data_IF_075748480875
#
_entry.id   IF_075748480875
#
_cell.length_a   1.000
_cell.length_b   1.000
_cell.length_c   1.000
_cell.angle_alpha   90.00
_cell.angle_beta   90.00
_cell.angle_gamma   90.00
#
_symmetry.space_group_name_H-M   'P 1'
#
loop_
_entity.id
_entity.type
_entity.pdbx_description
1 polymer ?
#
# COMPACT_ATOMS: atom_id res chain seq x y z
N UNK A 1 3.05 4.66 -29.54
CA UNK A 1 3.26 4.09 -28.33
C UNK A 1 4.42 4.56 -27.36
N UNK A 2 3.85 5.67 -26.53
CA UNK A 2 4.88 6.13 -25.25
C UNK A 2 5.58 5.33 -24.58
N UNK A 3 7.20 5.44 -24.91
CA UNK A 3 7.90 4.42 -24.72
C UNK A 3 8.19 4.71 -23.13
N UNK A 4 7.10 5.16 -22.03
CA UNK A 4 7.38 4.85 -20.54
C UNK A 4 7.70 3.96 -20.12
N UNK A 5 9.09 4.23 -19.91
CA UNK A 5 9.36 2.57 -18.73
C UNK A 5 9.29 3.04 -17.15
N UNK A 6 8.35 1.80 -16.59
CA UNK A 6 8.65 1.94 -15.39
C UNK A 6 9.34 0.92 -14.30
N UNK A 7 9.53 1.57 -13.61
CA UNK A 7 11.09 0.56 -12.66
C UNK A 7 9.91 0.01 -11.50
N UNK A 8 10.07 -1.44 -11.49
CA UNK A 8 9.62 -2.24 -10.17
C UNK A 8 11.06 -2.40 -9.24
N UNK A 9 10.87 -1.99 -7.96
CA UNK A 9 11.71 -2.67 -6.74
C UNK A 9 10.89 -3.92 -5.91
N UNK A 10 11.57 -4.18 -5.07
CA UNK A 10 11.29 -4.73 -4.20
C UNK A 10 11.84 -4.13 -2.58
N UNK A 11 11.09 -4.35 -1.36
CA UNK A 11 11.38 -3.28 -0.27
C UNK A 11 12.30 -3.75 0.25
N UNK A 12 12.78 -4.84 0.33
CA UNK A 12 14.15 -5.36 1.16
C UNK A 12 14.94 -6.73 0.50
N UNK A 13 16.37 -6.89 1.26
CA UNK A 13 17.05 -7.54 0.08
C UNK A 13 16.53 -9.11 0.12
N UNK A 14 16.37 -9.92 -0.72
CA UNK A 14 16.10 -11.15 -0.45
C UNK A 14 17.15 -11.95 -1.14
N UNK A 15 17.30 -13.34 -0.53
CA UNK A 15 18.27 -14.15 -0.94
C UNK A 15 17.62 -15.35 -0.87
N UNK A 16 17.82 -16.30 -1.98
CA UNK A 16 17.90 -18.06 -2.28
C UNK A 16 18.94 -19.12 -2.18
N UNK A 17 18.62 -20.16 -1.52
CA UNK A 17 19.65 -21.35 -2.19
C UNK A 17 19.51 -21.62 -3.72
N UNK A 18 20.83 -21.95 -4.00
CA UNK A 18 20.67 -22.63 -5.28
C UNK A 18 20.60 -24.09 -5.06
N UNK A 19 20.04 -24.77 -5.92
CA UNK A 19 18.89 -25.88 -5.81
C UNK A 19 20.54 -26.85 -6.19
N UNK A 20 21.10 -27.79 -5.54
CA UNK A 20 22.32 -28.55 -6.17
C UNK A 20 21.97 -29.37 -6.94
N UNK A 21 20.49 -29.88 -8.17
CA UNK A 21 20.51 -30.89 -8.83
C UNK A 21 20.46 -29.74 -10.17
N UNK A 22 19.81 -28.96 -10.17
CA UNK A 22 19.46 -27.82 -11.19
C UNK A 22 20.54 -26.83 -11.47
N UNK A 23 21.16 -26.52 -10.35
CA UNK A 23 21.95 -25.13 -10.48
C UNK A 23 21.45 -23.61 -10.04
N UNK A 24 19.89 -24.12 -10.44
CA UNK A 24 19.41 -22.56 -10.44
C UNK A 24 19.00 -22.43 -9.09
N UNK A 25 18.49 -21.25 -8.67
CA UNK A 25 18.07 -20.45 -7.72
C UNK A 25 16.65 -19.51 -7.87
N UNK A 26 15.55 -20.13 -7.36
CA UNK A 26 14.22 -19.22 -8.05
C UNK A 26 13.58 -18.99 -7.16
N UNK A 27 13.30 -17.19 -7.26
CA UNK A 27 12.82 -16.77 -6.07
C UNK A 27 10.74 -16.49 -6.69
N UNK A 28 10.05 -17.26 -6.02
CA UNK A 28 9.02 -17.35 -6.07
C UNK A 28 8.06 -16.33 -5.74
N UNK A 29 6.94 -16.04 -6.35
CA UNK A 29 6.25 -14.88 -5.51
C UNK A 29 6.46 -13.59 -4.96
N UNK A 30 7.89 -13.66 -5.64
CA UNK A 30 8.33 -12.37 -5.13
C UNK A 30 7.50 -10.89 -5.60
N UNK A 31 6.81 -10.19 -4.31
CA UNK A 31 5.93 -8.61 -4.66
C UNK A 31 6.80 -7.48 -5.49
N UNK A 32 6.44 -7.51 -6.62
CA UNK A 32 7.32 -5.87 -7.18
C UNK A 32 6.35 -4.70 -6.37
N UNK A 33 6.78 -3.67 -6.34
CA UNK A 33 5.98 -2.17 -6.43
C UNK A 33 6.59 -1.53 -7.58
N UNK A 34 5.91 -0.55 -7.84
CA UNK A 34 6.21 0.39 -8.65
C UNK A 34 6.65 1.26 -8.20
N UNK A 35 7.80 1.65 -8.74
CA UNK A 35 8.83 3.24 -8.57
C UNK A 35 9.93 2.45 -7.70
N UNK A 36 10.88 3.59 -6.93
CA UNK A 36 12.01 3.37 -6.42
C UNK A 36 11.57 3.70 -5.09
N UNK A 37 12.54 2.38 -4.11
CA UNK A 37 11.88 3.06 -2.59
C UNK A 37 12.86 4.14 -2.03
N UNK A 38 11.48 5.23 -1.41
CA UNK A 38 12.80 6.72 -1.25
C UNK A 38 12.69 5.98 0.62
N UNK A 39 13.47 6.81 1.14
CA UNK A 39 13.29 6.99 2.52
C UNK A 39 13.41 8.38 3.70
N UNK A 40 12.08 8.61 3.82
CA UNK A 40 12.00 9.40 4.95
C UNK A 40 12.89 9.10 6.85
N UNK A 41 13.68 9.96 7.01
CA UNK A 41 14.11 9.65 8.71
C UNK A 41 13.73 10.46 9.53
N UNK A 42 12.90 10.45 10.49
CA UNK A 42 12.62 11.69 11.67
C UNK A 42 13.30 11.19 12.75
N UNK A 43 13.97 11.90 13.62
CA UNK A 43 13.97 12.00 15.05
C UNK A 43 12.77 12.62 16.13
N UNK A 44 12.25 11.65 16.73
CA UNK A 44 11.36 12.21 17.83
C UNK A 44 12.10 13.22 19.07
N UNK A 45 11.23 14.35 18.87
CA UNK A 45 11.54 15.12 20.12
C UNK A 45 10.12 15.51 20.85
N UNK A 46 9.94 15.05 21.96
CA UNK A 46 8.96 15.29 22.51
C UNK A 46 9.25 16.63 23.83
N UNK A 47 9.97 17.59 22.95
CA UNK A 47 9.91 19.03 23.86
C UNK A 47 8.64 19.57 23.03
N UNK A 48 8.04 19.30 21.73
CA UNK A 48 7.44 19.36 20.87
C UNK A 48 6.20 18.79 20.02
N UNK A 49 5.27 19.13 20.00
CA UNK A 49 4.13 18.26 19.18
C UNK A 49 4.84 18.52 17.59
N UNK A 50 5.61 17.27 17.35
CA UNK A 50 6.31 16.73 16.14
C UNK A 50 5.24 16.60 15.53
N UNK A 51 5.51 16.69 13.74
CA UNK A 51 4.34 15.79 12.57
C UNK A 51 5.43 15.31 11.71
N UNK A 52 5.40 14.37 11.52
CA UNK A 52 5.76 13.05 10.98
C UNK A 52 5.08 13.13 9.44
N UNK A 53 5.22 14.51 8.68
CA UNK A 53 4.90 14.97 7.36
C UNK A 53 5.43 13.98 6.44
N UNK A 54 6.03 13.21 5.54
CA UNK A 54 6.34 13.01 4.61
C UNK A 54 6.73 13.69 3.26
N UNK A 55 8.11 13.51 2.53
CA UNK A 55 8.22 14.54 1.52
C UNK A 55 7.95 14.51 0.34
N UNK A 56 7.10 13.51 -0.05
CA UNK A 56 6.65 13.40 -1.37
C UNK A 56 4.95 13.30 -1.32
N UNK A 57 3.77 13.72 -2.80
CA UNK A 57 2.89 14.00 -1.99
C UNK A 57 1.91 12.69 -3.11
N UNK A 58 2.99 11.65 -3.97
CA UNK A 58 2.80 10.43 -4.41
C UNK A 58 2.83 9.87 -3.94
N UNK A 59 3.25 9.18 -2.51
CA UNK A 59 3.46 8.05 -1.71
C UNK A 59 2.19 6.85 -2.07
N UNK A 60 3.00 6.10 -2.36
CA UNK A 60 2.28 4.76 -2.10
C UNK A 60 2.23 4.49 -1.06
N UNK A 61 0.78 4.60 -0.25
CA UNK A 61 0.50 3.73 1.17
C UNK A 61 0.99 2.50 1.36
N UNK A 62 0.51 1.79 0.25
CA UNK A 62 0.71 0.42 0.02
C UNK A 62 1.81 -0.51 0.40
N UNK A 63 3.25 0.34 -0.29
CA UNK A 63 4.14 0.21 -0.25
C UNK A 63 5.08 0.27 1.28
N UNK A 64 4.20 1.14 2.02
CA UNK A 64 4.68 1.80 3.01
C UNK A 64 5.15 1.15 4.33
N UNK A 65 6.54 0.72 4.92
CA UNK A 65 6.94 0.19 5.52
C UNK A 65 7.59 1.37 6.62
N UNK A 66 6.98 1.19 8.16
CA UNK A 66 7.63 1.58 9.27
C UNK A 66 8.37 1.17 10.46
N UNK A 67 9.44 1.72 10.41
CA UNK A 67 9.88 0.95 11.39
C UNK A 67 10.82 2.40 12.39
N UNK A 68 11.10 1.76 13.61
CA UNK A 68 11.08 2.77 14.54
C UNK A 68 12.70 1.97 15.70
N UNK A 69 13.29 2.98 15.41
CA UNK A 69 14.85 2.24 16.54
C UNK A 69 14.73 3.43 18.17
N UNK A 70 14.88 2.37 18.76
CA UNK A 70 14.97 3.38 19.98
C UNK A 70 16.30 2.22 20.65
N UNK A 71 17.27 2.92 20.82
CA UNK A 71 18.80 2.94 21.37
C UNK A 71 19.20 2.05 19.68
N UNK A 72 19.43 0.91 20.47
CA UNK A 72 20.18 -0.26 19.16
C UNK A 72 19.04 -1.00 19.02
N UNK A 73 17.77 -1.60 19.17
CA UNK A 73 16.78 -1.88 18.82
C UNK A 73 15.74 -1.56 18.03
N UNK A 74 15.79 -2.01 16.58
CA UNK A 74 15.00 -1.35 15.99
C UNK A 74 13.61 -2.41 15.29
N UNK A 75 12.42 -1.75 16.00
CA UNK A 75 11.00 -2.72 15.13
C UNK A 75 10.08 -1.84 14.53
N UNK A 76 9.41 -3.08 13.72
CA UNK A 76 8.12 -2.72 13.06
C UNK A 76 7.25 -2.07 13.72
N UNK A 77 6.66 -1.17 12.89
CA UNK A 77 5.01 -0.65 13.21
C UNK A 77 4.57 -1.12 12.11
N UNK A 78 2.86 -1.53 12.56
CA UNK A 78 1.83 -1.61 11.16
C UNK A 78 0.76 -0.86 11.56
N UNK A 79 0.11 -0.26 10.12
CA UNK A 79 -0.74 0.60 10.13
C UNK A 79 -1.70 0.14 10.79
N UNK A 80 -2.17 1.10 11.61
CA UNK A 80 -3.52 0.82 12.41
C UNK A 80 -4.84 0.39 11.64
N UNK A 81 -5.89 -0.40 11.96
CA UNK A 81 -6.75 -0.94 10.78
C UNK A 81 -7.69 -0.98 11.71
N UNK A 82 -7.86 -1.30 12.84
CA UNK A 82 -9.22 -1.06 13.83
C UNK A 82 -8.31 -0.90 15.42
N UNK A 83 -9.02 0.68 15.68
CA UNK A 83 -8.89 0.90 16.53
C UNK A 83 -9.19 0.19 17.84
N UNK A 84 -9.98 -0.57 18.06
CA UNK A 84 -10.47 -1.55 18.96
C UNK A 84 -9.75 -2.80 19.50
N UNK A 85 -8.82 -2.83 18.24
CA UNK A 85 -7.84 -3.79 18.75
C UNK A 85 -6.51 -3.44 19.63
N UNK A 86 -6.58 -2.40 19.83
CA UNK A 86 -4.97 -1.23 19.60
C UNK A 86 -4.82 -1.65 21.20
N UNK A 87 -4.28 -1.69 22.01
CA UNK A 87 -3.57 -1.40 22.98
C UNK A 87 -2.51 -0.05 23.58
N UNK A 88 -1.95 0.11 24.67
CA UNK A 88 -0.98 0.80 25.08
C UNK A 88 0.51 0.18 24.17
N UNK A 89 0.54 -0.94 24.16
CA UNK A 89 1.73 -1.68 23.62
C UNK A 89 1.98 -1.77 22.17
N UNK A 90 0.72 -1.83 21.47
CA UNK A 90 0.32 -2.03 20.29
C UNK A 90 1.76 -0.97 19.03
N UNK A 91 2.22 -1.81 18.69
CA UNK A 91 3.40 -0.96 17.84
C UNK A 91 2.60 -0.54 16.31
N UNK A 92 1.78 0.56 15.95
CA UNK A 92 0.97 0.56 15.39
C UNK A 92 1.12 2.14 14.78
N UNK A 93 1.18 2.66 14.03
CA UNK A 93 0.98 4.25 13.48
C UNK A 93 -0.19 4.10 12.45
N UNK A 94 -0.92 5.67 12.60
CA UNK A 94 -2.04 5.81 12.03
C UNK A 94 -1.27 6.37 11.20
N UNK A 95 -2.49 6.61 9.86
CA UNK A 95 -1.80 7.68 8.46
C UNK A 95 -3.18 8.50 8.30
N UNK A 96 -2.82 9.58 8.11
CA UNK A 96 -3.60 10.78 7.48
C UNK A 96 -3.09 11.45 6.76
N UNK A 97 -3.66 12.66 6.26
CA UNK A 97 -2.87 13.58 5.51
C UNK A 97 -3.54 14.77 5.82
N UNK A 98 -2.24 15.42 5.54
CA UNK A 98 -1.84 16.83 6.39
C UNK A 98 -2.89 17.71 5.42
N UNK A 99 -3.04 19.10 5.58
CA UNK A 99 -3.59 20.09 4.99
C UNK A 99 -2.87 20.27 3.40
N UNK A 100 -1.88 19.83 2.90
CA UNK A 100 -1.55 19.96 1.72
C UNK A 100 -1.43 18.72 0.73
N UNK A 101 -2.18 17.66 1.26
CA UNK A 101 -2.65 16.41 1.08
C UNK A 101 -1.18 15.64 0.93
N UNK A 102 -0.44 15.67 1.54
CA UNK A 102 1.13 15.03 2.00
C UNK A 102 0.33 13.89 2.69
N UNK A 103 0.78 12.71 2.63
CA UNK A 103 0.87 11.64 3.67
C UNK A 103 1.43 12.16 5.39
N UNK A 104 0.90 12.24 6.14
CA UNK A 104 1.46 12.32 7.51
C UNK A 104 1.21 11.42 8.90
N UNK A 105 2.35 10.26 9.19
CA UNK A 105 2.33 9.82 9.42
C UNK A 105 2.07 10.08 11.63
N UNK A 106 1.00 9.19 12.27
CA UNK A 106 1.11 9.73 13.76
C UNK A 106 1.39 8.28 14.72
N UNK A 107 1.71 8.22 15.24
CA UNK A 107 2.23 7.20 16.63
C UNK A 107 0.75 7.44 17.55
N UNK A 108 0.70 6.11 18.23
CA UNK A 108 0.16 6.11 19.73
C UNK A 108 0.16 7.34 20.78
N UNK A 109 -0.01 7.58 21.68
CA UNK A 109 0.27 7.71 22.43
C UNK A 109 0.67 7.90 23.94
N UNK A 110 0.29 6.27 24.28
CA UNK A 110 0.59 5.01 24.93
C UNK A 110 -0.53 5.04 25.58
N UNK A 111 -1.78 5.06 25.49
CA UNK A 111 -3.03 4.32 25.44
C UNK A 111 -3.64 4.13 24.00
N UNK A 112 -3.37 4.50 22.97
CA UNK A 112 -4.13 4.28 21.98
C UNK A 112 -2.41 3.86 21.43
N UNK A 113 -2.33 2.60 21.23
CA UNK A 113 -0.56 2.56 20.60
C UNK A 113 0.62 2.89 21.09
N UNK A 114 1.64 1.79 21.33
CA UNK A 114 3.11 2.54 21.60
C UNK A 114 3.83 4.06 21.29
N UNK A 115 3.77 5.04 22.66
CA UNK A 115 4.11 6.36 22.44
C UNK A 115 5.48 5.99 21.87
N UNK A 116 5.90 6.79 21.29
CA UNK A 116 7.81 7.26 20.97
C UNK A 116 8.11 8.01 22.35
N UNK A 117 9.03 7.56 22.30
CA UNK A 117 10.18 8.22 23.42
C UNK A 117 11.12 9.20 22.73
N UNK A 118 11.74 10.37 23.41
CA UNK A 118 12.84 11.22 23.02
C UNK A 118 13.79 10.67 22.04
N UNK A 119 14.15 10.82 20.77
CA UNK A 119 15.24 10.47 20.00
C UNK A 119 15.16 9.41 19.96
N UNK A 120 14.32 8.97 19.48
CA UNK A 120 13.41 7.48 18.97
C UNK A 120 13.50 7.73 17.70
N UNK A 121 14.33 6.95 16.41
CA UNK A 121 14.59 7.05 15.14
C UNK A 121 13.39 6.56 14.44
N UNK A 122 12.41 7.09 13.60
CA UNK A 122 11.45 6.59 12.83
C UNK A 122 12.19 6.49 11.26
N UNK A 123 12.08 5.65 10.70
CA UNK A 123 12.41 5.52 9.36
C UNK A 123 11.48 5.00 8.40
N UNK A 124 10.90 5.51 7.38
CA UNK A 124 9.78 5.36 6.73
C UNK A 124 10.31 5.55 5.48
N UNK A 125 9.68 4.33 4.94
CA UNK A 125 10.74 3.42 3.67
C UNK A 125 9.31 3.54 2.55
N UNK A 126 9.05 3.91 1.15
CA UNK A 126 8.05 3.93 0.50
C UNK A 126 8.35 4.14 -0.97
N UNK A 127 7.62 3.99 -1.83
CA UNK A 127 7.55 4.52 -3.13
C UNK A 127 6.85 5.31 -3.68
N UNK A 128 6.93 5.82 -4.72
CA UNK A 128 5.69 6.91 -5.24
C UNK A 128 5.33 6.55 -6.45
N UNK A 129 4.38 6.55 -6.62
CA UNK A 129 3.09 6.06 -7.74
C UNK A 129 3.52 7.05 -9.10
N UNK A 130 3.04 6.30 -10.01
CA UNK A 130 2.91 7.43 -11.59
C UNK A 130 1.58 6.98 -11.76
N UNK A 131 0.81 6.03 -10.89
CA UNK A 131 -0.59 6.51 -11.36
C UNK A 131 -1.35 4.70 -11.99
N UNK A 132 -1.86 5.18 -13.17
CA UNK A 132 -2.49 3.73 -13.73
C UNK A 132 -1.92 3.65 -14.50
N UNK A 133 -0.70 4.19 -15.05
CA UNK A 133 0.49 4.39 -16.55
C UNK A 133 1.10 2.60 -16.01
N UNK A 134 1.47 2.17 -14.95
CA UNK A 134 2.47 0.66 -15.56
C UNK A 134 1.12 -0.46 -14.98
N UNK A 135 -0.19 0.00 -14.74
CA UNK A 135 -1.03 -1.30 -14.84
C UNK A 135 -1.14 -1.95 -16.22
N UNK A 136 -0.85 -3.15 -16.14
CA UNK A 136 -1.43 -4.78 -17.28
C UNK A 136 -0.08 -4.45 -17.94
N UNK A 137 1.20 -3.88 -17.58
CA UNK A 137 2.44 -3.90 -18.26
C UNK A 137 2.99 -5.94 -18.44
N UNK A 138 3.45 -6.41 -19.22
CA UNK A 138 3.41 -7.83 -19.60
C UNK A 138 4.98 -7.91 -20.00
N UNK A 139 5.71 -6.91 -20.20
CA UNK A 139 7.27 -7.41 -20.43
C UNK A 139 8.15 -6.91 -19.67
N UNK A 140 9.03 -7.45 -19.35
CA UNK A 140 10.03 -6.85 -17.49
C UNK A 140 11.25 -7.35 -18.51
N UNK A 141 12.50 -6.23 -17.84
CA UNK A 141 13.86 -6.68 -18.07
C UNK A 141 14.37 -6.38 -16.57
N UNK A 142 15.32 -7.26 -16.30
CA UNK A 142 16.09 -7.36 -15.38
C UNK A 142 17.35 -6.09 -15.16
N UNK A 143 17.10 -5.25 -14.19
CA UNK A 143 18.08 -3.95 -14.40
C UNK A 143 18.93 -3.86 -12.94
N UNK A 144 18.60 -5.02 -12.10
CA UNK A 144 19.17 -5.01 -11.01
C UNK A 144 20.10 -5.69 -11.03
N UNK A 145 20.98 -5.65 -9.43
CA UNK A 145 22.16 -6.67 -9.43
C UNK A 145 21.89 -7.82 -8.66
N UNK A 146 21.99 -9.07 -9.23
CA UNK A 146 22.35 -10.33 -8.20
C UNK A 146 23.11 -10.20 -7.88
N UNK A 147 24.13 -11.24 -6.94
CA UNK A 147 25.12 -11.59 -6.12
C UNK A 147 25.50 -12.94 -6.14
N UNK A 148 26.17 -13.52 -5.74
CA UNK A 148 26.49 -14.87 -5.29
C UNK A 148 27.09 -14.54 -3.59
N UNK A 149 27.03 -15.44 -2.77
CA UNK A 149 28.04 -15.67 -1.58
C UNK A 149 29.29 -15.07 -1.64
N UNK A 150 29.43 -14.59 -2.73
CA UNK A 150 31.15 -13.93 -2.16
C UNK A 150 30.69 -12.57 -3.41
N UNK A 151 29.79 -12.02 -2.87
CA UNK A 151 29.64 -10.58 -3.67
C UNK A 151 29.68 -10.22 -4.99
N UNK A 152 30.09 -11.53 -5.46
CA UNK A 152 30.49 -11.25 -7.09
C UNK A 152 28.75 -10.87 -7.47
N UNK A 153 28.89 -10.05 -8.87
CA UNK A 153 27.52 -9.44 -9.78
C UNK A 153 27.08 -10.75 -10.46
N UNK A 154 26.18 -11.19 -10.97
CA UNK A 154 25.63 -12.45 -11.51
C UNK A 154 25.15 -11.45 -12.59
N UNK A 155 25.47 -11.72 -14.33
CA UNK A 155 24.89 -10.85 -14.95
C UNK A 155 24.34 -11.33 -16.08
N UNK A 156 24.45 -12.98 -15.97
CA UNK A 156 24.00 -13.33 -17.16
C UNK A 156 22.86 -14.76 -16.77
N UNK A 157 22.21 -15.36 -17.32
CA UNK A 157 21.26 -16.49 -16.91
C UNK A 157 20.19 -16.04 -16.02
N UNK A 158 19.98 -14.77 -16.34
CA UNK A 158 18.59 -14.43 -15.22
C UNK A 158 17.42 -14.27 -16.03
N UNK A 159 16.19 -14.98 -15.74
CA UNK A 159 15.33 -15.21 -16.28
C UNK A 159 13.90 -14.53 -15.52
N UNK A 160 13.15 -13.68 -15.79
CA UNK A 160 11.65 -12.93 -14.85
C UNK A 160 10.74 -13.48 -15.58
N UNK A 161 9.91 -14.08 -15.13
CA UNK A 161 8.23 -14.49 -15.31
C UNK A 161 7.51 -13.69 -14.61
N UNK A 162 7.03 -13.16 -15.16
CA UNK A 162 5.36 -12.42 -14.16
C UNK A 162 4.53 -13.48 -14.05
N UNK A 163 4.19 -13.18 -12.58
CA UNK A 163 3.13 -14.17 -12.15
C UNK A 163 1.97 -13.77 -12.58
N UNK A 164 1.95 -12.39 -12.31
CA UNK A 164 0.57 -11.71 -12.60
C UNK A 164 1.08 -10.44 -12.96
N UNK A 165 -0.25 -9.76 -13.84
CA UNK A 165 0.65 -8.45 -14.09
C UNK A 165 0.15 -7.07 -12.82
N UNK A 166 1.15 -6.14 -13.26
CA UNK A 166 0.91 -4.52 -12.55
C UNK A 166 -0.80 -4.49 -12.46
N UNK A 167 -1.11 -3.67 -11.28
CA UNK A 167 -2.57 -3.52 -10.82
C UNK A 167 -2.45 -2.60 -9.90
N UNK A 168 -3.45 -2.31 -9.31
CA UNK A 168 -3.93 -1.51 -8.81
C UNK A 168 -3.09 0.13 -8.72
N UNK A 169 -2.66 0.30 -9.53
CA UNK A 169 -2.29 1.58 -10.06
C UNK A 169 -3.10 2.50 -10.59
N UNK A 170 -3.60 3.60 -9.20
CA UNK A 170 -4.86 4.79 -9.51
C UNK A 170 -4.39 6.19 -9.51
N UNK A 171 -4.99 7.28 -10.29
CA UNK A 171 -4.92 8.48 -9.59
C UNK A 171 -5.71 9.00 -8.55
N UNK A 172 -5.01 9.80 -8.06
CA UNK A 172 -5.50 10.39 -6.36
C UNK A 172 -7.43 10.87 -6.55
N UNK A 173 -8.27 10.51 -5.75
CA UNK A 173 -9.23 11.08 -5.84
C UNK A 173 -9.61 12.50 -6.04
N UNK A 174 -10.19 13.00 -6.69
CA UNK A 174 -10.64 13.97 -6.77
C UNK A 174 -11.33 14.86 -5.25
N UNK A 175 -11.18 15.77 -5.03
CA UNK A 175 -11.73 16.47 -4.11
C UNK A 175 -13.14 16.71 -3.91
N UNK A 176 -13.59 16.80 -5.38
CA UNK A 176 -15.16 16.49 -6.05
C UNK A 176 -15.84 15.31 -5.70
N UNK A 177 -15.27 13.96 -5.85
CA UNK A 177 -15.19 13.02 -5.41
C UNK A 177 -15.63 12.51 -4.01
N UNK A 178 -14.10 13.18 -3.28
CA UNK A 178 -14.27 13.16 -2.47
C UNK A 178 -15.80 13.65 -1.53
N UNK A 179 -16.09 14.53 -1.66
CA UNK A 179 -16.96 15.89 -1.32
C UNK A 179 -18.64 14.99 -1.40
N UNK A 180 -18.47 14.02 -2.69
CA UNK A 180 -19.67 13.19 -2.97
C UNK A 180 -19.81 11.72 -2.34
N UNK A 181 -18.48 11.26 -2.50
CA UNK A 181 -18.98 10.04 -1.83
C UNK A 181 -18.82 9.62 0.08
N UNK A 182 -18.22 10.80 0.42
CA UNK A 182 -17.73 10.81 1.68
C UNK A 182 -19.50 10.82 2.60
N UNK A 183 -20.13 11.62 2.48
CA UNK A 183 -21.38 11.38 2.96
C UNK A 183 -22.18 9.52 2.85
N UNK A 184 -22.05 9.65 1.90
CA UNK A 184 -22.96 7.84 1.43
C UNK A 184 -21.84 7.06 2.17
N UNK A 185 -20.69 7.18 2.45
CA UNK A 185 -19.62 6.19 3.16
C UNK A 185 -19.54 6.11 4.69
N UNK A 186 -20.01 7.44 5.12
CA UNK A 186 -20.19 7.81 6.80
C UNK A 186 -21.54 7.16 7.02
N UNK A 187 -22.56 7.69 6.12
CA UNK A 187 -24.20 6.95 6.53
C UNK A 187 -24.34 5.23 6.07
N UNK A 188 -23.35 4.58 5.57
CA UNK A 188 -23.11 2.92 5.25
C UNK A 188 -22.05 2.25 6.86
N UNK A 189 -21.75 3.70 8.06
CA UNK A 189 -21.20 2.59 8.76
C UNK A 189 -20.35 1.06 8.45
N UNK A 190 -19.55 1.15 7.25
CA UNK A 190 -18.52 0.44 7.03
C UNK A 190 -19.34 -1.01 6.64
N UNK A 191 -20.64 -0.90 6.85
CA UNK A 191 -21.81 -2.06 5.91
C UNK A 191 -22.41 -2.21 4.76
N UNK A 192 -22.51 -2.77 3.94
CA UNK A 192 -22.67 -2.94 2.46
C UNK A 192 -24.79 -3.67 3.03
N UNK A 193 -25.56 -2.69 2.75
CA UNK A 193 -26.88 -3.30 3.64
C UNK A 193 -28.19 -2.64 2.66
N UNK A 194 -27.44 -1.34 1.75
CA UNK A 194 -28.73 -0.74 1.01
C UNK A 194 -27.69 -0.59 0.04
N UNK A 195 -28.44 -0.55 -1.71
CA UNK A 195 -27.89 -0.43 -2.87
C UNK A 195 -27.12 0.51 -2.84
N UNK A 196 -27.21 1.82 -2.22
CA UNK A 196 -26.69 2.61 -2.27
C UNK A 196 -25.14 2.80 -1.17
N UNK A 197 -25.23 1.40 0.08
CA UNK A 197 -23.80 1.32 0.69
C UNK A 197 -23.15 0.45 0.05
N UNK A 198 -23.28 -0.42 -0.97
CA UNK A 198 -22.70 -1.17 -1.76
C UNK A 198 -21.97 -0.07 -3.03
N UNK A 199 -22.88 0.87 -3.69
CA UNK A 199 -21.99 1.70 -4.53
C UNK A 199 -20.95 2.94 -3.26
N UNK A 200 -21.15 3.43 -2.36
CA UNK A 200 -20.34 3.85 -1.77
C UNK A 200 -18.72 2.96 -1.35
N UNK A 201 -18.97 1.58 -1.26
CA UNK A 201 -18.36 0.83 -0.85
C UNK A 201 -17.41 -0.07 -1.56
N UNK A 202 -17.69 -0.11 -2.61
CA UNK A 202 -17.04 -1.01 -3.83
C UNK A 202 -15.74 -0.64 -4.41
N UNK A 203 -15.50 0.74 -4.45
CA UNK A 203 -14.89 2.08 -5.10
C UNK A 203 -13.72 1.93 -4.21
N UNK A 204 -13.61 1.90 -2.69
CA UNK A 204 -12.65 1.64 -2.11
C UNK A 204 -12.30 0.76 -2.10
N UNK A 205 -12.60 -0.47 -2.50
CA UNK A 205 -12.16 -1.87 -2.17
C UNK A 205 -11.38 -1.79 -3.53
N UNK A 206 -12.06 -1.29 -4.70
CA UNK A 206 -11.53 -1.86 -6.01
C UNK A 206 -11.65 -0.30 -6.72
N UNK A 207 -10.37 0.25 -6.51
CA UNK A 207 -10.60 1.76 -6.91
C UNK A 207 -10.93 2.03 -8.65
N UNK A 208 -10.38 0.57 -9.40
CA UNK A 208 -10.49 1.50 -10.65
C UNK A 208 -11.56 0.93 -11.11
N UNK A 209 -12.87 0.74 -10.64
CA UNK A 209 -14.13 0.66 -11.29
C UNK A 209 -14.60 2.43 -11.30
N UNK A 210 -14.54 2.49 -12.95
CA UNK A 210 -15.06 3.71 -13.54
C UNK A 210 -16.80 3.80 -13.57
N UNK A 211 -17.47 2.76 -13.69
CA UNK A 211 -18.83 2.82 -12.88
C UNK A 211 -19.56 1.29 -12.28
N UNK A 212 -20.24 1.81 -11.13
CA UNK A 212 -21.48 1.33 -10.63
C UNK A 212 -22.85 0.86 -10.80
N UNK A 213 -23.39 -0.55 -10.75
CA UNK A 213 -25.08 0.19 -10.42
C UNK A 213 -25.46 -1.01 -9.57
N UNK A 214 -26.32 -0.86 -8.53
CA UNK A 214 -26.37 -1.96 -8.15
C UNK A 214 -27.98 -2.11 -7.77
N UNK A 215 -28.59 -3.23 -7.85
CA UNK A 215 -30.29 -3.34 -7.36
C UNK A 215 -30.44 -4.69 -6.69
N UNK A 216 -31.31 -4.49 -5.99
CA UNK A 216 -31.85 -5.64 -5.02
C UNK A 216 -32.56 -6.83 -6.19
N UNK A 217 -32.50 -8.06 -5.49
CA UNK A 217 -32.74 -9.11 -6.55
C UNK A 217 -34.27 -8.99 -6.16
N UNK A 218 -35.76 -8.33 -5.52
CA UNK A 218 -36.71 -8.23 -6.04
C UNK A 218 -36.53 -7.39 -7.26
N UNK A 219 -36.22 -6.72 -7.75
CA UNK A 219 -36.20 -5.89 -8.69
C UNK A 219 -35.72 -6.96 -10.28
N UNK A 220 -35.26 -7.92 -10.06
CA UNK A 220 -35.23 -8.39 -11.14
C UNK A 220 -36.02 -9.44 -11.55
N UNK A 221 -35.90 -10.42 -12.85
CA UNK A 221 -36.93 -10.92 -13.62
C UNK A 221 -36.41 -12.33 -14.19
N UNK A 222 -37.06 -13.38 -13.52
CA UNK A 222 -37.90 -13.50 -12.32
C UNK A 222 -37.10 -12.72 -10.82
N UNK A 223 -37.73 -12.70 -10.25
CA UNK A 223 -37.39 -12.01 -8.77
C UNK A 223 -36.58 -13.02 -7.70
N UNK A 224 -35.43 -12.23 -7.62
CA UNK A 224 -34.55 -13.41 -7.01
C UNK A 224 -34.31 -12.36 -5.23
N UNK A 225 -35.59 -13.05 -4.11
CA UNK A 225 -35.01 -12.80 -3.08
C UNK A 225 -33.81 -13.11 -2.64
N UNK A 226 -33.10 -12.23 -1.76
CA UNK A 226 -32.19 -12.28 -0.84
C UNK A 226 -30.68 -12.38 -1.28
N UNK A 227 -31.40 -11.57 -2.87
CA UNK A 227 -29.93 -11.45 -3.74
C UNK A 227 -29.68 -9.75 -3.83
N UNK A 228 -28.15 -9.34 -4.26
CA UNK A 228 -28.16 -7.84 -4.66
C UNK A 228 -26.92 -8.24 -6.10
N UNK A 229 -27.57 -7.54 -6.90
CA UNK A 229 -26.80 -7.51 -8.23
C UNK A 229 -26.01 -6.04 -8.31
N UNK A 230 -24.52 -6.96 -8.78
CA UNK A 230 -23.70 -5.75 -9.23
C UNK A 230 -23.24 -5.73 -10.24
N UNK A 231 -23.50 -4.39 -11.16
CA UNK A 231 -23.00 -4.13 -12.37
C UNK A 231 -22.06 -3.37 -12.33
N UNK A 232 -20.52 -3.90 -13.08
CA UNK A 232 -18.98 -3.24 -12.25
C UNK A 232 -18.72 -3.12 -13.59
N UNK A 233 -18.28 -1.81 -14.50
CA UNK A 233 -17.51 -1.13 -15.36
C UNK A 233 -16.23 -0.53 -15.03
#
# INVERSE_FOLDING_TARGET
LDNNNFVFSIPTDISQSVDSLSGIATFSNTVLYEGIFLNDTFVKDTSQRQRFILTNDRVDTTSMIVEVTSGTITEKYLQATDITKIDSTSKVFFLEESEYQIPEILFGDGVVGKALANGDVVNVKYTTSAGRGANGLKVFENIGTFRDNNLNAITSGITITAVSFPDGGAEPESTESIKFGAPKFYSAFGRAVSTQDYEAIIPQIYPNVSSIACYGGEEAEPPEFGKVFLAIK
#
